data_IF_291645324754
#
_entry.id   IF_291645324754
#
_cell.length_a   1.000
_cell.length_b   1.000
_cell.length_c   1.000
_cell.angle_alpha   90.00
_cell.angle_beta   90.00
_cell.angle_gamma   90.00
#
_symmetry.space_group_name_H-M   'P 1'
#
loop_
_entity.id
_entity.type
_entity.pdbx_description
1 polymer ?
#
# COMPACT_ATOMS: atom_id res chain seq x y z
N UNK A 1 -21.68 -35.19 -53.79
CA UNK A 1 -20.91 -36.00 -52.76
C UNK A 1 -19.36 -35.89 -52.30
N UNK A 2 -18.95 -34.86 -51.20
CA UNK A 2 -18.29 -34.36 -50.89
C UNK A 2 -18.37 -34.69 -49.30
N UNK A 3 -17.43 -35.53 -48.48
CA UNK A 3 -17.60 -35.64 -46.96
C UNK A 3 -17.08 -34.72 -46.25
N UNK A 4 -17.60 -33.77 -45.65
CA UNK A 4 -16.60 -32.68 -44.80
C UNK A 4 -16.23 -34.09 -44.09
N UNK A 5 -14.60 -33.46 -43.30
CA UNK A 5 -13.91 -34.08 -42.19
C UNK A 5 -14.13 -33.40 -40.77
N UNK A 6 -14.86 -33.28 -40.17
CA UNK A 6 -15.20 -33.01 -38.79
C UNK A 6 -13.72 -33.21 -38.01
N UNK A 7 -13.20 -31.82 -37.69
CA UNK A 7 -12.14 -31.57 -36.92
C UNK A 7 -12.36 -32.27 -35.60
N UNK A 8 -11.70 -32.85 -34.91
CA UNK A 8 -11.98 -33.39 -33.67
C UNK A 8 -11.04 -32.46 -33.02
N UNK A 9 -11.96 -31.19 -32.47
CA UNK A 9 -11.30 -30.44 -31.05
C UNK A 9 -10.86 -30.98 -30.00
N UNK A 10 -9.89 -31.37 -29.78
CA UNK A 10 -9.28 -31.81 -28.59
C UNK A 10 -9.46 -30.93 -27.24
N UNK A 11 -9.66 -31.55 -25.90
CA UNK A 11 -10.58 -30.94 -25.11
C UNK A 11 -9.31 -29.96 -24.44
N UNK A 12 -10.02 -28.63 -24.38
CA UNK A 12 -8.73 -27.36 -24.65
C UNK A 12 -8.40 -27.61 -22.99
N UNK A 13 -7.34 -27.57 -23.11
CA UNK A 13 -6.44 -27.58 -22.20
C UNK A 13 -7.23 -26.47 -20.89
N UNK A 14 -7.36 -27.10 -19.35
CA UNK A 14 -7.70 -26.13 -18.64
C UNK A 14 -6.92 -25.29 -18.51
N UNK A 15 -7.07 -23.83 -18.13
CA UNK A 15 -5.95 -23.01 -17.83
C UNK A 15 -5.58 -23.61 -16.43
N UNK A 16 -4.01 -23.13 -16.14
CA UNK A 16 -3.36 -23.47 -15.02
C UNK A 16 -3.32 -22.14 -13.90
N UNK A 17 -4.22 -22.61 -12.95
CA UNK A 17 -4.98 -21.77 -12.32
C UNK A 17 -3.97 -20.69 -11.31
N UNK A 18 -2.54 -21.16 -11.13
CA UNK A 18 -1.03 -20.49 -11.06
C UNK A 18 -0.48 -19.38 -12.03
N UNK A 19 -0.76 -19.62 -12.67
CA UNK A 19 0.47 -19.37 -14.10
C UNK A 19 0.00 -17.25 -13.34
N UNK A 20 1.04 -16.61 -13.42
CA UNK A 20 0.70 -15.09 -13.15
C UNK A 20 0.06 -14.76 -14.32
N UNK A 21 -0.92 -14.01 -14.32
CA UNK A 21 -1.43 -13.31 -15.72
C UNK A 21 -0.45 -11.69 -15.36
N UNK A 22 -0.72 -10.77 -16.00
CA UNK A 22 -0.17 -9.49 -16.11
C UNK A 22 -0.43 -8.80 -15.10
N UNK A 23 1.00 -8.33 -14.59
CA UNK A 23 0.93 -7.83 -13.21
C UNK A 23 0.28 -6.54 -13.20
N UNK A 24 -0.99 -6.02 -12.65
CA UNK A 24 -1.52 -4.88 -12.52
C UNK A 24 -0.95 -3.79 -12.29
N UNK A 25 -0.51 -2.74 -12.82
CA UNK A 25 -0.01 -1.38 -12.80
C UNK A 25 -0.85 -0.20 -11.61
N UNK A 26 -0.74 -0.62 -10.63
CA UNK A 26 -1.77 0.28 -9.60
C UNK A 26 -1.69 1.89 -9.74
N UNK A 27 -0.66 2.23 -10.38
CA UNK A 27 -0.58 3.90 -10.47
C UNK A 27 -1.52 4.48 -11.45
N UNK A 28 -2.65 3.56 -12.09
CA UNK A 28 -3.49 3.92 -13.18
C UNK A 28 -4.41 3.18 -12.62
N UNK A 29 -5.96 3.87 -12.81
CA UNK A 29 -7.41 3.43 -12.48
C UNK A 29 -7.44 2.17 -12.87
N UNK A 30 -7.16 1.58 -14.59
CA UNK A 30 -7.56 0.28 -14.74
C UNK A 30 -7.00 -0.42 -14.11
N UNK A 31 -5.36 -0.39 -13.82
CA UNK A 31 -4.46 -1.20 -12.89
C UNK A 31 -4.78 -1.36 -11.80
N UNK A 32 -5.14 -0.53 -10.93
CA UNK A 32 -5.87 -0.18 -9.58
C UNK A 32 -7.24 -0.77 -9.55
N UNK A 33 -7.93 -1.07 -9.88
CA UNK A 33 -9.28 -1.53 -10.15
C UNK A 33 -8.59 -2.75 -10.19
N UNK A 34 -8.06 -3.55 -11.62
CA UNK A 34 -8.16 -4.66 -11.37
C UNK A 34 -7.23 -5.49 -10.16
N UNK A 35 -6.02 -4.94 -9.72
CA UNK A 35 -5.22 -5.43 -8.81
C UNK A 35 -6.34 -5.07 -7.21
N UNK A 36 -7.32 -4.21 -7.28
CA UNK A 36 -8.36 -4.51 -6.55
C UNK A 36 -9.38 -5.67 -6.27
N UNK A 37 -10.39 -5.96 -7.56
CA UNK A 37 -10.94 -6.90 -7.79
C UNK A 37 -10.02 -8.51 -7.50
N UNK A 38 -8.85 -8.82 -8.05
CA UNK A 38 -8.48 -10.05 -8.14
C UNK A 38 -6.98 -10.35 -7.29
N UNK A 39 -6.97 -9.26 -6.51
CA UNK A 39 -5.78 -9.08 -4.92
C UNK A 39 -6.29 -10.50 -4.27
N UNK A 40 -6.92 -10.89 -4.13
CA UNK A 40 -7.68 -12.62 -3.10
C UNK A 40 -7.90 -13.95 -4.34
N UNK A 41 -7.49 -13.65 -5.27
CA UNK A 41 -7.59 -14.72 -6.46
C UNK A 41 -6.77 -15.71 -6.67
N UNK A 42 -5.57 -15.75 -5.65
CA UNK A 42 -4.67 -16.25 -5.80
C UNK A 42 -5.03 -18.18 -5.40
N UNK A 43 -4.88 -18.70 -6.09
CA UNK A 43 -5.70 -20.44 -5.21
C UNK A 43 -4.04 -20.90 -4.39
N UNK A 44 -3.82 -21.52 -3.27
CA UNK A 44 -2.50 -22.10 -3.11
C UNK A 44 -2.71 -23.40 -3.80
N UNK A 45 -1.63 -23.92 -3.87
CA UNK A 45 -1.30 -25.54 -3.95
C UNK A 45 -2.11 -26.57 -3.01
N UNK A 46 -2.98 -27.47 -3.05
CA UNK A 46 -2.89 -28.40 -2.75
C UNK A 46 -2.55 -29.07 -1.33
N UNK A 47 -2.25 -29.26 -0.43
CA UNK A 47 -1.73 -29.79 0.75
C UNK A 47 -1.80 -31.16 0.13
N UNK A 48 -0.46 -32.05 0.04
CA UNK A 48 -0.60 -33.25 -0.31
C UNK A 48 0.28 -33.57 1.19
N UNK A 49 0.41 -35.36 1.17
CA UNK A 49 1.60 -35.91 2.09
C UNK A 49 2.81 -36.36 0.78
N UNK A 50 3.93 -36.37 1.24
CA UNK A 50 4.88 -37.17 0.77
C UNK A 50 4.43 -38.47 -0.26
N UNK A 51 4.20 -39.45 0.50
CA UNK A 51 3.29 -40.46 -0.06
C UNK A 51 2.42 -40.35 -1.95
N UNK A 52 1.83 -39.53 -1.03
CA UNK A 52 0.56 -39.26 -2.61
C UNK A 52 1.83 -37.80 -3.78
N UNK A 53 2.43 -38.09 -3.45
CA UNK A 53 3.64 -36.62 -4.30
C UNK A 53 4.45 -37.61 -4.65
N UNK A 54 5.03 -38.87 -3.74
CA UNK A 54 6.04 -39.91 -4.95
C UNK A 54 4.73 -40.70 -5.71
N UNK A 55 3.86 -40.77 -5.05
CA UNK A 55 2.51 -41.58 -6.38
C UNK A 55 2.44 -41.16 -7.87
N UNK A 56 2.58 -39.59 -7.98
CA UNK A 56 2.57 -39.29 -9.13
C UNK A 56 3.51 -39.23 -10.17
N UNK A 57 2.90 -38.72 -11.61
CA UNK A 57 3.74 -39.05 -12.27
C UNK A 57 4.67 -38.04 -12.77
N UNK A 58 5.43 -38.27 -13.64
CA UNK A 58 7.07 -37.14 -13.43
C UNK A 58 6.04 -35.98 -13.39
N UNK A 59 5.33 -36.03 -14.62
CA UNK A 59 4.24 -34.93 -14.83
C UNK A 59 3.76 -34.06 -13.89
N UNK A 60 2.77 -34.67 -13.60
CA UNK A 60 1.76 -34.16 -11.91
C UNK A 60 2.81 -33.62 -11.14
N UNK A 61 4.21 -34.35 -10.97
CA UNK A 61 4.64 -34.12 -9.56
C UNK A 61 5.38 -32.47 -10.02
N UNK A 62 6.14 -32.60 -11.25
CA UNK A 62 6.50 -31.10 -11.73
C UNK A 62 5.78 -30.08 -11.31
N UNK A 63 4.49 -30.61 -12.40
CA UNK A 63 3.27 -29.51 -11.88
C UNK A 63 2.84 -28.96 -10.33
N UNK A 64 2.73 -29.69 -9.68
CA UNK A 64 2.20 -29.66 -8.07
C UNK A 64 3.34 -28.88 -7.70
N UNK A 65 5.05 -29.31 -8.41
CA UNK A 65 6.13 -28.54 -7.64
C UNK A 65 6.17 -26.75 -8.02
N UNK A 66 5.95 -26.54 -9.30
CA UNK A 66 5.81 -25.28 -9.71
C UNK A 66 4.72 -24.51 -8.95
N UNK A 67 3.47 -25.18 -9.06
CA UNK A 67 2.15 -24.51 -8.03
C UNK A 67 2.71 -24.19 -6.56
N UNK A 68 3.08 -25.26 -6.10
CA UNK A 68 3.88 -24.94 -4.47
C UNK A 68 5.01 -24.13 -4.56
N UNK A 69 5.71 -23.73 -5.88
CA UNK A 69 6.59 -22.69 -5.85
C UNK A 69 5.79 -21.20 -5.84
N UNK A 70 4.72 -20.78 -6.54
CA UNK A 70 4.13 -19.98 -7.07
C UNK A 70 3.37 -19.94 -5.59
N UNK A 71 2.55 -20.89 -4.72
CA UNK A 71 2.46 -20.19 -3.62
C UNK A 71 3.66 -19.73 -2.35
N UNK A 72 4.71 -19.88 -2.35
CA UNK A 72 5.89 -19.90 -1.08
C UNK A 72 5.84 -18.18 -2.01
N UNK A 73 5.74 -18.01 -3.40
CA UNK A 73 6.06 -16.67 -3.82
C UNK A 73 5.14 -15.67 -3.75
N UNK A 74 3.60 -16.26 -3.28
CA UNK A 74 2.47 -15.32 -3.23
C UNK A 74 1.38 -15.51 -1.75
N UNK A 75 2.85 -15.73 -1.04
CA UNK A 75 2.33 -15.72 0.66
C UNK A 75 0.96 -14.46 1.24
N UNK A 76 -0.16 -15.09 1.59
CA UNK A 76 -1.10 -13.99 1.70
C UNK A 76 -0.26 -13.19 2.73
N UNK A 77 -0.89 -11.99 2.49
CA UNK A 77 -0.65 -10.52 3.90
C UNK A 77 -1.35 -10.79 4.77
N UNK A 78 -0.16 -11.44 6.08
CA UNK A 78 -0.65 -11.02 7.18
C UNK A 78 -0.94 -10.25 8.16
N UNK A 79 -2.09 -9.82 8.64
CA UNK A 79 -2.30 -8.50 9.68
C UNK A 79 -1.43 -8.62 10.82
N UNK A 80 -0.93 -7.90 11.20
CA UNK A 80 -0.44 -7.80 12.08
C UNK A 80 -0.75 -6.50 13.37
N UNK A 81 -0.63 -6.50 14.05
CA UNK A 81 -1.36 -5.48 15.43
C UNK A 81 -0.31 -4.30 14.68
N UNK A 82 0.48 -4.43 14.26
CA UNK A 82 0.62 -2.81 13.83
C UNK A 82 -0.32 -1.99 12.63
N UNK A 83 -0.21 -3.92 11.53
CA UNK A 83 -0.81 -2.88 10.04
C UNK A 83 -2.03 -2.79 10.91
N UNK A 84 -2.68 -3.66 11.46
CA UNK A 84 -4.08 -3.64 11.75
C UNK A 84 -4.93 -2.12 12.63
N UNK A 85 -3.74 -1.56 13.55
CA UNK A 85 -3.73 -0.19 13.67
C UNK A 85 -3.41 0.83 13.07
N UNK A 86 -2.79 0.56 11.55
CA UNK A 86 -2.49 1.75 10.59
C UNK A 86 -4.00 1.80 10.11
N UNK A 87 -4.57 0.74 9.62
CA UNK A 87 -5.57 0.16 8.80
C UNK A 87 -7.04 1.34 9.67
N UNK A 88 -7.36 0.41 10.32
CA UNK A 88 -8.06 0.89 11.57
C UNK A 88 -8.10 2.23 11.52
N UNK A 89 -6.90 3.45 11.62
CA UNK A 89 -6.71 4.43 11.78
C UNK A 89 -6.71 5.71 10.46
N UNK A 90 -6.48 4.64 9.58
CA UNK A 90 -6.60 5.45 8.02
C UNK A 90 -8.46 5.21 7.77
N UNK A 91 -8.75 4.36 8.04
CA UNK A 91 -10.25 3.80 7.47
C UNK A 91 -10.84 4.88 8.41
N UNK A 92 -10.70 5.33 9.55
CA UNK A 92 -11.39 5.92 10.35
C UNK A 92 -11.40 7.53 10.26
N UNK A 93 -10.17 7.85 9.97
CA UNK A 93 -10.19 9.31 9.17
C UNK A 93 -10.40 9.48 7.76
N UNK A 94 -10.62 8.40 7.06
CA UNK A 94 -11.30 9.05 5.79
C UNK A 94 -12.55 8.69 6.06
N UNK A 95 -13.20 7.90 6.44
CA UNK A 95 -14.32 8.56 6.93
C UNK A 95 -15.22 9.55 7.58
N UNK A 96 -14.41 9.88 8.39
CA UNK A 96 -14.80 10.72 9.11
C UNK A 96 -14.81 12.53 8.05
N UNK A 97 -13.26 12.27 7.47
CA UNK A 97 -13.09 13.41 6.35
C UNK A 97 -14.74 13.42 5.28
N UNK A 98 -14.60 12.42 4.44
CA UNK A 98 -16.04 12.09 3.62
C UNK A 98 -17.23 12.22 4.08
N UNK A 99 -17.64 11.97 5.52
CA UNK A 99 -18.47 12.81 6.05
C UNK A 99 -19.02 14.28 6.72
N UNK A 100 -17.89 14.85 6.21
CA UNK A 100 -17.61 16.36 6.18
C UNK A 100 -18.43 17.08 5.42
N UNK A 101 -19.24 17.68 6.21
CA UNK A 101 -20.04 18.84 4.73
C UNK A 101 -19.42 19.88 4.98
N UNK A 102 -18.49 20.36 5.87
CA UNK A 102 -17.90 22.00 5.84
C UNK A 102 -16.58 22.07 5.15
N UNK A 103 -16.61 23.35 4.41
CA UNK A 103 -15.30 23.51 3.87
C UNK A 103 -14.04 23.28 4.43
N UNK A 104 -13.79 22.15 5.23
CA UNK A 104 -12.70 22.97 5.93
C UNK A 104 -11.21 22.01 5.09
N UNK A 105 -10.64 22.71 6.23
CA UNK A 105 -9.02 22.10 5.46
C UNK A 105 -9.10 20.33 6.66
N UNK A 106 -8.91 19.30 5.49
CA UNK A 106 -9.13 17.71 5.59
C UNK A 106 -7.95 17.12 6.80
N UNK A 107 -7.90 17.38 7.58
CA UNK A 107 -6.59 16.37 8.02
C UNK A 107 -5.99 14.76 7.57
N UNK A 108 -4.77 14.88 7.47
CA UNK A 108 -4.13 13.75 6.52
C UNK A 108 -3.74 12.84 7.86
N UNK A 109 -3.35 11.94 6.64
CA UNK A 109 -2.53 10.62 7.69
C UNK A 109 -1.08 10.44 7.03
N UNK A 110 0.48 10.67 7.64
CA UNK A 110 1.61 9.86 7.88
C UNK A 110 2.01 8.44 8.45
N UNK A 111 1.52 7.09 7.19
CA UNK A 111 2.46 5.71 7.30
C UNK A 111 3.62 6.12 7.59
N UNK A 112 4.26 5.96 8.72
CA UNK A 112 5.96 6.16 8.91
C UNK A 112 6.20 4.99 9.38
N UNK A 113 7.15 4.13 9.08
CA UNK A 113 8.31 2.84 9.33
C UNK A 113 9.49 2.75 8.70
N UNK A 114 10.13 2.04 8.93
CA UNK A 114 11.77 1.08 8.81
C UNK A 114 11.33 0.93 6.76
N UNK A 115 12.19 0.63 7.03
CA UNK A 115 12.52 -0.46 5.75
C UNK A 115 12.08 -1.78 5.65
N UNK A 116 11.14 -2.22 4.46
CA UNK A 116 10.78 -3.79 4.45
C UNK A 116 9.72 -3.97 5.60
N UNK A 117 8.77 -3.07 6.25
CA UNK A 117 7.95 -2.98 7.23
C UNK A 117 6.64 -3.33 6.16
N UNK A 118 6.28 -3.60 5.34
CA UNK A 118 4.95 -3.64 4.84
C UNK A 118 4.17 -2.16 4.69
N UNK A 119 4.63 -1.17 4.44
CA UNK A 119 3.79 0.43 4.31
C UNK A 119 2.82 0.29 3.39
N UNK A 120 3.61 0.17 2.28
CA UNK A 120 2.94 0.32 0.91
C UNK A 120 2.05 -0.56 0.62
N UNK A 121 1.82 -2.20 0.84
CA UNK A 121 1.44 -2.96 0.87
C UNK A 121 -0.32 -2.74 1.98
N UNK A 122 0.17 -2.80 3.44
CA UNK A 122 -0.76 -1.77 4.12
C UNK A 122 -1.74 -0.88 4.09
N UNK A 123 -0.81 0.42 3.63
CA UNK A 123 -1.45 1.08 2.69
C UNK A 123 -2.68 0.74 1.13
N UNK A 124 -2.36 0.25 0.83
CA UNK A 124 -2.48 -0.50 -0.65
C UNK A 124 -4.08 -1.26 0.22
N UNK A 125 -3.88 -1.70 0.55
CA UNK A 125 -5.07 -3.08 1.01
C UNK A 125 -6.49 -2.50 2.02
N UNK A 126 -5.44 -1.69 2.84
CA UNK A 126 -6.85 -0.81 3.57
C UNK A 126 -7.59 0.27 3.07
N UNK A 127 -6.75 0.89 1.61
CA UNK A 127 -7.42 1.51 0.85
C UNK A 127 -8.83 1.14 -0.43
N UNK A 128 -8.09 -0.48 -0.35
CA UNK A 128 -9.03 -1.11 -1.60
C UNK A 128 -9.64 -1.62 -0.62
N UNK A 129 -10.25 -2.16 0.25
CA UNK A 129 -10.99 -2.37 1.69
C UNK A 129 -11.62 -1.16 1.59
N UNK A 130 -11.37 -0.42 1.71
CA UNK A 130 -12.39 0.97 2.37
C UNK A 130 -13.10 1.25 0.37
N UNK A 131 -12.14 1.36 -0.19
CA UNK A 131 -13.11 1.53 -2.00
C UNK A 131 -14.08 0.24 -1.81
N UNK A 132 -13.71 -0.80 -1.54
CA UNK A 132 -14.82 -1.27 -1.74
C UNK A 132 -16.02 -1.35 -1.19
N UNK A 133 -15.97 -1.05 0.44
CA UNK A 133 -17.17 -0.80 0.81
C UNK A 133 -18.12 0.61 1.20
N UNK A 134 -17.21 1.59 -0.16
CA UNK A 134 -17.71 2.85 0.07
C UNK A 134 -18.48 2.96 -1.88
N UNK A 135 -18.22 1.94 -2.46
CA UNK A 135 -18.75 1.95 -3.74
C UNK A 135 -20.14 0.82 -3.92
N UNK A 136 -19.75 -0.29 -2.55
CA UNK A 136 -21.22 -0.94 -2.35
C UNK A 136 -22.01 0.41 -1.57
N UNK A 137 -21.63 0.87 -0.49
CA UNK A 137 -22.37 1.70 -0.09
C UNK A 137 -23.00 2.90 -1.17
N UNK A 138 -22.05 3.13 -1.79
CA UNK A 138 -22.62 4.28 -3.04
C UNK A 138 -23.61 3.48 -3.91
N UNK A 139 -23.72 2.36 -4.45
CA UNK A 139 -24.89 1.45 -5.15
C UNK A 139 -25.74 1.45 -4.42
N UNK A 140 -26.03 1.78 -3.52
CA UNK A 140 -27.32 1.30 -2.53
C UNK A 140 -28.17 2.48 -2.40
N UNK A 141 -27.55 4.03 -2.99
CA UNK A 141 -28.20 5.78 -3.30
C UNK A 141 -29.09 5.48 -3.98
N UNK A 142 -30.69 5.87 -3.28
CA UNK A 142 -31.57 5.63 -4.38
C UNK A 142 -31.43 7.10 -5.61
N UNK A 143 -30.58 7.50 -5.54
CA UNK A 143 -30.29 8.89 -5.86
C UNK A 143 -28.71 8.57 -7.09
N UNK A 144 -28.47 7.37 -7.15
CA UNK A 144 -27.44 7.16 -7.89
C UNK A 144 -28.01 6.92 -9.51
N UNK A 145 -27.02 8.01 -10.09
CA UNK A 145 -27.59 8.07 -11.64
C UNK A 145 -27.02 6.86 -12.09
N UNK A 146 -27.82 5.93 -13.15
CA UNK A 146 -27.33 4.42 -13.50
C UNK A 146 -26.15 5.26 -14.72
N UNK A 147 -25.22 4.19 -14.59
CA UNK A 147 -23.85 4.56 -15.29
C UNK A 147 -23.02 5.53 -14.41
N UNK A 148 -23.37 6.15 -13.87
CA UNK A 148 -22.41 6.69 -13.17
C UNK A 148 -21.18 6.28 -12.11
N UNK A 149 -21.35 4.85 -11.54
CA UNK A 149 -20.67 4.22 -10.76
C UNK A 149 -19.87 3.81 -11.38
N UNK A 150 -19.60 4.29 -12.67
CA UNK A 150 -18.14 3.83 -13.46
C UNK A 150 -16.90 4.64 -13.48
N UNK A 151 -17.59 5.90 -13.39
CA UNK A 151 -17.03 7.35 -13.03
C UNK A 151 -16.79 7.52 -11.55
N UNK A 152 -17.43 6.76 -10.58
CA UNK A 152 -17.01 6.75 -9.25
C UNK A 152 -15.19 6.44 -8.95
N UNK A 153 -14.34 6.78 -8.21
CA UNK A 153 -13.27 6.78 -8.15
C UNK A 153 -12.92 6.92 -6.43
N UNK A 154 -13.23 6.59 -5.62
CA UNK A 154 -13.27 6.55 -4.26
C UNK A 154 -11.43 6.73 -3.46
N UNK A 155 -10.52 6.02 -4.59
CA UNK A 155 -9.43 6.03 -3.58
C UNK A 155 -8.28 5.79 -5.23
N UNK A 156 -7.37 6.64 -5.04
CA UNK A 156 -5.96 7.20 -5.26
C UNK A 156 -5.15 6.71 -5.05
N UNK A 157 -3.75 5.78 -6.02
CA UNK A 157 -2.82 5.84 -5.05
C UNK A 157 -1.23 6.22 -6.38
N UNK A 158 -0.47 7.10 -5.72
CA UNK A 158 0.19 7.37 -6.42
C UNK A 158 1.36 6.98 -5.69
N UNK A 159 2.55 7.19 -6.38
CA UNK A 159 4.49 6.87 -6.15
C UNK A 159 5.13 8.21 -6.48
N UNK A 160 5.67 8.72 -5.33
CA UNK A 160 6.39 9.52 -5.64
C UNK A 160 7.64 9.81 -6.93
N UNK A 161 7.51 10.61 -7.70
CA UNK A 161 8.61 10.85 -8.29
C UNK A 161 10.21 10.51 -8.15
N UNK A 162 10.86 9.92 -8.81
CA UNK A 162 12.56 10.05 -8.84
C UNK A 162 13.19 11.38 -8.74
N UNK A 163 12.87 12.10 -9.44
CA UNK A 163 12.58 13.64 -9.32
C UNK A 163 11.51 14.46 -9.25
N UNK A 164 11.02 14.58 -8.13
CA UNK A 164 9.54 15.04 -7.55
C UNK A 164 9.44 16.70 -7.94
N UNK A 165 8.69 17.17 -8.42
CA UNK A 165 8.04 18.31 -8.50
C UNK A 165 6.88 18.59 -8.47
N UNK A 166 6.12 19.96 -8.17
CA UNK A 166 4.55 19.60 -8.10
C UNK A 166 3.95 19.44 -9.64
N UNK A 167 4.91 19.63 -10.34
CA UNK A 167 4.54 19.79 -12.09
C UNK A 167 4.52 17.46 -12.56
N UNK A 168 5.64 17.16 -11.62
CA UNK A 168 5.09 15.72 -11.44
C UNK A 168 4.54 15.07 -11.11
N UNK A 169 4.30 15.66 -9.75
CA UNK A 169 3.19 15.14 -8.79
C UNK A 169 1.68 15.07 -9.28
N UNK A 170 1.56 16.24 -9.80
CA UNK A 170 0.51 16.55 -10.34
C UNK A 170 -0.04 15.52 -11.64
N UNK A 171 0.62 15.56 -12.37
CA UNK A 171 0.51 14.79 -13.75
C UNK A 171 0.63 13.03 -13.03
N UNK A 172 1.41 12.47 -12.03
CA UNK A 172 1.02 11.65 -11.52
C UNK A 172 -0.29 10.98 -10.99
N UNK A 173 -0.62 12.12 -10.24
CA UNK A 173 -2.31 12.32 -9.94
C UNK A 173 -2.90 12.18 -10.97
N UNK A 174 -3.12 13.05 -12.27
CA UNK A 174 -3.80 12.83 -13.33
C UNK A 174 -3.62 11.27 -14.20
N UNK A 175 -2.54 10.73 -14.53
CA UNK A 175 -2.46 9.95 -14.93
C UNK A 175 -2.95 8.97 -14.40
N UNK A 176 -3.16 8.65 -12.85
CA UNK A 176 -4.22 7.50 -12.34
C UNK A 176 -5.27 7.77 -13.22
N UNK A 177 -6.20 9.00 -13.25
CA UNK A 177 -7.63 9.29 -13.54
C UNK A 177 -7.68 8.45 -14.93
N UNK A 178 -6.53 9.00 -15.57
CA UNK A 178 -6.63 8.97 -16.94
C UNK A 178 -6.71 10.24 -17.73
N UNK A 179 -6.40 11.09 -17.14
CA UNK A 179 -6.76 12.65 -17.46
C UNK A 179 -5.70 13.03 -18.27
N UNK A 180 -5.80 13.92 -19.52
CA UNK A 180 -4.89 14.57 -20.05
C UNK A 180 -3.74 15.54 -19.08
N UNK A 181 -2.47 15.40 -19.63
CA UNK A 181 -1.72 16.31 -18.79
C UNK A 181 -0.57 17.27 -19.57
N UNK A 182 -0.21 16.87 -20.57
CA UNK A 182 1.15 16.77 -21.60
C UNK A 182 1.02 18.27 -21.68
N UNK A 183 2.14 19.11 -21.91
CA UNK A 183 2.20 20.21 -22.07
C UNK A 183 1.69 21.36 -21.35
N UNK A 184 0.89 20.84 -20.01
CA UNK A 184 0.33 21.81 -18.92
C UNK A 184 0.83 22.66 -18.67
N UNK A 185 0.49 24.09 -18.14
CA UNK A 185 1.42 24.85 -16.92
C UNK A 185 0.88 24.22 -15.79
N UNK A 186 1.57 24.03 -14.52
CA UNK A 186 1.51 24.40 -13.15
C UNK A 186 0.19 24.49 -12.63
N UNK A 187 -0.28 25.83 -12.35
CA UNK A 187 -1.31 26.13 -12.28
C UNK A 187 -2.83 25.45 -13.19
N UNK A 188 -2.70 25.20 -14.42
CA UNK A 188 -3.72 24.23 -15.19
C UNK A 188 -3.49 22.78 -14.58
N UNK A 189 -2.20 22.12 -14.15
CA UNK A 189 -2.16 20.86 -13.75
C UNK A 189 -3.09 20.92 -12.31
N UNK A 190 -2.67 21.76 -11.80
CA UNK A 190 -3.82 21.86 -9.95
C UNK A 190 -5.02 21.90 -9.94
N UNK A 191 -5.21 22.73 -11.13
CA UNK A 191 -6.63 22.79 -11.64
C UNK A 191 -7.53 21.44 -11.89
N UNK A 192 -7.25 21.21 -13.19
CA UNK A 192 -7.23 20.00 -13.09
C UNK A 192 -7.39 18.82 -12.63
N UNK A 193 -5.82 18.84 -11.49
CA UNK A 193 -6.84 17.42 -10.21
C UNK A 193 -7.34 18.12 -9.42
N UNK A 194 -7.83 19.38 -8.61
CA UNK A 194 -8.79 19.84 -8.65
C UNK A 194 -10.07 19.21 -9.02
N UNK A 195 -10.26 19.38 -10.44
CA UNK A 195 -11.49 18.73 -10.69
C UNK A 195 -11.58 17.61 -11.17
N UNK A 196 -10.87 16.84 -11.44
CA UNK A 196 -10.80 15.44 -11.33
C UNK A 196 -11.24 14.93 -9.90
N UNK A 197 -10.51 15.47 -8.53
CA UNK A 197 -10.94 15.10 -7.56
C UNK A 197 -12.60 14.84 -7.20
N UNK A 198 -12.92 16.19 -7.47
CA UNK A 198 -14.88 16.28 -7.63
C UNK A 198 -15.05 15.67 -8.49
N UNK A 199 -15.01 15.62 -9.40
CA UNK A 199 -15.53 14.75 -10.85
C UNK A 199 -15.72 13.56 -10.42
N UNK A 200 -14.56 12.76 -9.69
CA UNK A 200 -14.47 11.35 -9.77
C UNK A 200 -15.14 11.55 -7.85
N UNK A 201 -15.61 12.10 -7.43
CA UNK A 201 -16.12 11.69 -6.32
C UNK A 201 -14.86 10.91 -5.27
N UNK A 202 -13.79 12.01 -5.30
CA UNK A 202 -12.59 11.04 -4.52
C UNK A 202 -12.66 11.35 -3.07
N UNK A 203 -12.56 10.33 -2.32
CA UNK A 203 -12.23 10.33 -0.62
C UNK A 203 -10.95 9.90 -0.20
N UNK A 204 -9.92 9.05 -0.88
CA UNK A 204 -8.65 9.23 -0.42
C UNK A 204 -7.42 9.46 -1.64
N UNK A 205 -6.26 10.33 -0.95
CA UNK A 205 -5.08 10.02 -2.29
C UNK A 205 -4.05 9.56 -1.26
N UNK A 206 -3.71 8.51 -1.57
CA UNK A 206 -2.15 7.76 -1.29
C UNK A 206 -0.85 8.25 -2.24
N UNK A 207 -0.09 8.69 -1.03
CA UNK A 207 1.25 9.21 -2.15
C UNK A 207 1.93 8.20 -1.07
N UNK A 208 2.63 7.75 -1.82
CA UNK A 208 3.84 6.47 -1.59
C UNK A 208 5.35 7.33 -1.94
N UNK A 209 5.81 6.70 -0.78
CA UNK A 209 7.62 6.98 -1.13
C UNK A 209 8.04 8.46 -0.26
N UNK A 210 6.91 9.03 0.14
CA UNK A 210 7.47 10.48 0.22
C UNK A 210 8.73 11.01 0.44
N UNK A 211 9.66 9.86 0.75
CA UNK A 211 10.87 10.47 1.54
C UNK A 211 11.85 10.42 0.45
N UNK A 212 11.28 10.26 -0.65
CA UNK A 212 12.35 10.89 -1.91
C UNK A 212 12.34 12.10 -1.91
N UNK A 213 11.55 12.82 -1.43
CA UNK A 213 11.75 14.37 -1.55
C UNK A 213 12.91 14.75 -0.65
N UNK A 214 13.72 15.89 -1.27
CA UNK A 214 15.08 16.02 -0.58
C UNK A 214 14.64 17.37 -0.28
N UNK A 215 14.56 17.59 1.10
CA UNK A 215 14.17 19.29 1.30
C UNK A 215 15.31 20.13 1.55
N UNK A 216 16.55 19.69 0.86
CA UNK A 216 17.53 21.04 0.60
C UNK A 216 17.19 21.69 -1.06
N UNK A 217 16.22 21.61 -1.48
CA UNK A 217 16.00 22.07 -2.82
C UNK A 217 14.86 22.90 -2.74
N UNK A 218 14.85 24.15 -3.49
CA UNK A 218 14.05 25.27 -3.60
C UNK A 218 12.58 24.49 -4.40
N UNK A 219 12.87 23.57 -4.55
CA UNK A 219 12.20 22.73 -5.58
C UNK A 219 11.25 21.64 -4.83
N UNK A 220 11.97 21.26 -3.81
CA UNK A 220 11.12 20.53 -3.12
C UNK A 220 10.24 21.43 -1.31
N UNK A 221 10.23 22.82 -1.43
CA UNK A 221 8.90 23.15 -0.81
C UNK A 221 8.62 23.58 -2.22
N UNK A 222 8.50 23.72 -2.97
CA UNK A 222 7.17 24.22 -4.06
C UNK A 222 6.00 22.66 -3.51
N UNK A 223 7.00 21.43 -3.90
CA UNK A 223 6.22 20.20 -3.91
C UNK A 223 5.03 20.01 -1.91
N UNK A 224 6.03 20.56 -0.81
CA UNK A 224 5.53 20.50 0.17
C UNK A 224 3.90 22.12 0.17
N UNK A 225 3.97 22.90 -0.77
CA UNK A 225 3.01 23.76 -0.54
C UNK A 225 1.93 23.27 -2.07
N UNK A 226 2.15 22.55 -2.34
CA UNK A 226 1.40 21.95 -3.50
C UNK A 226 0.47 21.09 -2.29
N UNK A 227 1.52 20.16 -1.43
CA UNK A 227 0.73 19.14 -0.61
C UNK A 227 -0.13 19.50 0.43
N UNK A 228 0.07 21.29 0.74
CA UNK A 228 -0.91 21.77 1.21
C UNK A 228 -2.30 22.33 0.83
N UNK A 229 -2.04 22.43 -0.50
CA UNK A 229 -3.37 23.04 -1.52
C UNK A 229 -4.11 21.76 -1.61
N UNK A 230 -3.25 20.70 -1.67
CA UNK A 230 -4.30 19.03 -2.00
C UNK A 230 -5.03 19.20 -0.58
N UNK A 231 -4.41 19.51 0.45
CA UNK A 231 -5.17 19.44 1.96
C UNK A 231 -6.22 19.78 1.71
N UNK A 232 -6.50 21.04 1.16
CA UNK A 232 -8.31 21.91 0.51
C UNK A 232 -9.16 21.06 0.06
N UNK A 233 -8.65 19.75 -0.68
CA UNK A 233 -9.59 19.00 -1.26
C UNK A 233 -10.89 18.15 -0.15
N UNK A 234 -11.72 17.77 -0.71
CA UNK A 234 -12.82 16.76 0.33
C UNK A 234 -11.96 15.80 0.02
N UNK A 235 -10.76 15.26 0.40
CA UNK A 235 -10.23 13.94 0.38
C UNK A 235 -9.03 13.96 0.92
N UNK A 236 -8.78 12.41 1.61
CA UNK A 236 -7.90 12.82 2.94
C UNK A 236 -7.18 12.29 2.01
N UNK A 237 -5.77 13.33 2.59
CA UNK A 237 -4.22 13.00 2.24
C UNK A 237 -3.75 11.77 2.81
N UNK A 238 -3.11 10.88 2.17
CA UNK A 238 -2.29 9.99 3.22
C UNK A 238 -0.74 9.83 2.58
N UNK A 239 0.28 10.00 3.68
CA UNK A 239 1.73 10.31 2.84
C UNK A 239 2.33 8.89 3.73
N UNK A 240 2.86 8.04 2.94
CA UNK A 240 3.47 6.91 2.81
C UNK A 240 5.08 7.03 3.08
N UNK A 241 5.61 6.90 3.97
CA UNK A 241 7.53 6.70 3.47
C UNK A 241 8.18 6.20 4.98
N UNK A 242 9.81 6.41 4.58
CA UNK A 242 10.16 5.83 5.84
C UNK A 242 11.03 7.34 6.65
N UNK A 243 10.71 7.43 7.59
CA UNK A 243 11.44 8.31 8.63
C UNK A 243 10.65 9.69 8.15
N UNK A 244 9.60 9.89 7.97
CA UNK A 244 8.89 10.69 7.35
C UNK A 244 9.04 12.48 8.49
N UNK A 245 8.98 12.17 10.12
CA UNK A 245 8.98 12.81 11.34
C UNK A 245 10.66 13.74 11.09
N UNK A 246 11.14 12.67 10.87
CA UNK A 246 12.76 13.02 10.63
C UNK A 246 13.39 13.68 9.22
N UNK A 247 12.75 13.55 8.10
CA UNK A 247 12.96 13.94 6.80
C UNK A 247 12.98 15.54 7.06
N UNK A 248 12.33 16.17 7.38
CA UNK A 248 11.56 17.63 7.60
C UNK A 248 10.65 17.78 6.87
N UNK A 249 9.70 16.96 6.43
CA UNK A 249 9.25 17.30 5.08
C UNK A 249 8.00 17.95 4.98
N UNK A 250 7.65 18.16 6.27
CA UNK A 250 6.16 18.85 6.91
C UNK A 250 7.12 20.21 7.63
N UNK A 251 7.69 20.82 7.49
CA UNK A 251 8.21 21.73 8.19
C UNK A 251 8.97 23.15 7.39
N UNK A 252 8.29 23.88 7.94
CA UNK A 252 9.01 25.61 7.53
C UNK A 252 10.33 25.92 7.24
N UNK A 253 10.65 25.40 5.67
CA UNK A 253 12.21 26.02 6.37
C UNK A 253 12.04 27.55 5.64
N UNK A 254 12.81 28.45 6.36
CA UNK A 254 13.29 29.24 5.79
C UNK A 254 14.82 29.53 4.96
N UNK A 255 15.00 30.07 4.22
CA UNK A 255 16.48 30.25 3.09
C UNK A 255 16.79 31.64 4.39
N UNK A 256 18.42 31.15 4.83
CA UNK A 256 18.80 32.31 5.23
C UNK A 256 19.53 33.20 4.62
N UNK A 257 19.09 34.70 4.90
CA UNK A 257 19.38 35.91 3.91
C UNK A 257 20.92 36.20 3.88
N UNK A 258 21.91 35.56 4.14
CA UNK A 258 23.41 35.75 4.15
C UNK A 258 24.17 34.86 3.76
N UNK A 259 23.33 33.09 3.95
CA UNK A 259 24.38 32.17 3.53
C UNK A 259 23.57 31.65 2.22
N UNK A 260 22.45 31.76 1.76
CA UNK A 260 21.19 31.47 1.26
C UNK A 260 21.17 29.72 1.21
N UNK A 261 21.57 29.39 2.52
CA UNK A 261 21.39 28.23 2.73
C UNK A 261 19.49 28.11 3.12
N UNK A 262 18.78 26.82 3.15
CA UNK A 262 17.73 26.35 3.87
C UNK A 262 17.89 26.18 5.59
N UNK A 263 17.45 27.16 6.10
CA UNK A 263 17.17 26.20 7.77
C UNK A 263 16.48 25.66 8.27
N UNK A 264 16.09 24.86 8.51
CA UNK A 264 14.98 24.28 9.09
C UNK A 264 14.37 24.17 10.33
N UNK A 265 13.59 24.41 11.05
CA UNK A 265 13.55 24.13 12.57
C UNK A 265 14.17 22.58 13.23
N UNK A 266 14.69 22.67 14.28
CA UNK A 266 15.52 21.35 14.64
C UNK A 266 13.82 20.45 15.17
N UNK A 267 14.31 18.74 14.82
CA UNK A 267 13.42 18.33 15.13
C UNK A 267 12.53 18.49 16.44
N UNK A 268 11.42 18.26 17.44
CA UNK A 268 11.34 18.03 18.50
C UNK A 268 11.69 17.14 19.24
N UNK A 269 12.66 16.87 20.24
CA UNK A 269 12.84 15.78 20.77
C UNK A 269 11.55 15.13 21.53
N UNK A 270 11.07 14.21 21.29
CA UNK A 270 10.18 13.56 22.26
C UNK A 270 9.90 13.60 23.72
N UNK A 271 10.69 14.76 24.41
CA UNK A 271 10.80 14.72 25.97
C UNK A 271 10.26 16.57 26.18
N UNK A 272 10.98 17.19 25.36
CA UNK A 272 10.49 18.77 25.74
C UNK A 272 9.25 19.22 25.47
N UNK A 273 8.77 20.50 26.43
CA UNK A 273 7.61 21.00 26.40
C UNK A 273 7.01 21.60 24.89
N UNK A 274 6.18 20.75 24.30
CA UNK A 274 5.33 21.95 23.68
C UNK A 274 5.52 22.85 22.97
N UNK A 275 6.06 24.41 24.02
CA UNK A 275 5.81 25.63 23.74
C UNK A 275 6.74 26.34 22.87
N UNK A 276 8.28 25.58 23.46
CA UNK A 276 9.01 26.18 22.65
C UNK A 276 9.50 26.06 21.26
N UNK A 277 9.31 25.35 20.35
CA UNK A 277 9.52 25.18 19.04
C UNK A 277 8.04 24.39 18.50
N UNK A 278 7.18 25.87 18.12
CA UNK A 278 5.43 26.03 16.98
C UNK A 278 6.01 24.25 16.03
N UNK A 279 5.28 23.74 16.41
CA UNK A 279 5.30 22.85 14.92
C UNK A 279 4.92 23.78 13.65
N UNK A 280 5.25 23.56 12.80
CA UNK A 280 4.96 23.97 11.36
C UNK A 280 3.56 23.60 11.35
N UNK A 281 2.66 24.74 10.92
CA UNK A 281 0.93 24.50 10.41
C UNK A 281 0.80 23.08 9.44
N UNK A 282 1.84 22.62 9.04
CA UNK A 282 1.42 21.32 8.39
C UNK A 282 1.57 20.11 8.68
N UNK A 283 2.59 20.16 10.13
CA UNK A 283 2.69 19.12 10.69
C UNK A 283 1.54 18.45 11.28
N UNK A 284 1.23 19.46 12.38
CA UNK A 284 -0.40 19.85 13.12
C UNK A 284 -1.67 19.38 12.52
N UNK A 285 -1.36 18.90 11.25
CA UNK A 285 -2.47 18.54 9.86
C UNK A 285 -2.55 17.18 9.80
N UNK A 286 -1.39 16.45 10.17
CA UNK A 286 -1.33 14.90 9.96
C UNK A 286 -1.12 14.33 11.31
N UNK A 287 -1.79 13.34 11.33
CA UNK A 287 -1.87 12.06 12.26
C UNK A 287 -0.86 11.49 11.73
N UNK A 288 0.00 10.80 13.03
CA UNK A 288 1.22 9.93 12.66
C UNK A 288 1.06 8.31 12.99
N UNK A 289 0.75 7.62 11.83
CA UNK A 289 0.60 6.18 12.65
C UNK A 289 1.79 5.34 12.08
N UNK A 290 2.64 4.47 13.13
CA UNK A 290 3.74 3.98 12.78
C UNK A 290 3.53 2.44 12.47
N UNK A 291 4.39 2.05 11.57
CA UNK A 291 4.14 0.60 10.90
C UNK A 291 5.54 0.27 11.60
N UNK A 292 5.86 -0.07 12.88
CA UNK A 292 6.87 -0.57 13.40
C UNK A 292 7.21 -1.94 13.57
N UNK A 293 8.74 -2.52 13.48
CA UNK A 293 8.80 -3.65 13.30
C UNK A 293 8.35 -5.03 14.42
N UNK A 294 8.07 -5.70 14.44
CA UNK A 294 8.22 -6.37 15.97
C UNK A 294 8.90 -6.54 17.01
N UNK A 295 8.34 -5.84 18.08
CA UNK A 295 9.46 -6.06 19.11
C UNK A 295 9.11 -7.69 19.85
N UNK A 296 10.23 -7.84 20.78
CA UNK A 296 10.17 -8.78 21.75
C UNK A 296 10.36 -8.79 22.75
N UNK A 297 10.38 -7.15 23.32
CA UNK A 297 9.85 -6.74 24.31
C UNK A 297 8.47 -6.89 25.17
N UNK A 298 8.36 -6.85 26.66
CA UNK A 298 7.42 -7.34 27.05
C UNK A 298 6.27 -8.64 27.07
N UNK A 299 5.39 -8.65 27.63
CA UNK A 299 4.48 -10.08 27.32
C UNK A 299 3.83 -10.44 26.08
N UNK A 300 3.09 -9.03 25.27
CA UNK A 300 2.64 -9.43 24.19
C UNK A 300 3.45 -9.41 23.22
N UNK A 301 4.77 -8.77 23.07
CA UNK A 301 5.83 -9.06 22.25
C UNK A 301 6.19 -10.51 21.25
N UNK A 302 6.62 -11.19 21.92
CA UNK A 302 6.75 -12.50 22.12
C UNK A 302 5.51 -13.46 21.41
N UNK A 303 4.18 -13.33 22.14
CA UNK A 303 2.79 -14.15 21.90
C UNK A 303 2.46 -13.40 20.26
N UNK A 304 2.80 -11.91 19.75
CA UNK A 304 2.74 -11.35 18.46
C UNK A 304 3.64 -11.77 17.37
N UNK A 305 4.42 -11.77 17.73
CA UNK A 305 5.49 -12.73 16.62
C UNK A 305 5.23 -14.07 16.35
N UNK A 306 5.27 -14.71 17.29
CA UNK A 306 4.75 -16.23 17.22
C UNK A 306 3.34 -16.56 16.81
N UNK A 307 2.98 -15.61 16.64
CA UNK A 307 0.98 -15.85 16.24
C UNK A 307 1.71 -15.56 14.21
N UNK A 308 2.58 -14.76 14.72
CA UNK A 308 3.02 -14.12 13.10
C UNK A 308 3.34 -15.73 12.27
N UNK A 309 4.00 -16.13 12.83
CA UNK A 309 4.99 -17.11 12.28
C UNK A 309 4.21 -18.19 12.06
N UNK A 310 3.07 -18.62 13.47
CA UNK A 310 1.92 -19.61 12.74
C UNK A 310 1.12 -19.52 11.64
N UNK A 311 0.56 -18.09 11.14
CA UNK A 311 -0.03 -17.74 10.42
C UNK A 311 0.97 -17.70 8.78
N UNK A 312 2.20 -17.57 8.66
CA UNK A 312 2.85 -17.89 7.39
C UNK A 312 2.92 -19.33 7.43
N UNK A 313 3.48 -20.37 8.45
CA UNK A 313 3.34 -21.82 8.66
C UNK A 313 2.29 -22.54 7.89
N UNK A 314 0.99 -21.52 8.81
CA UNK A 314 -0.24 -22.43 7.96
C UNK A 314 -0.40 -22.17 6.47
N UNK A 315 0.43 -21.64 5.81
CA UNK A 315 0.37 -20.54 4.37
C UNK A 315 1.60 -22.13 3.71
N UNK A 316 2.51 -22.69 4.36
CA UNK A 316 3.53 -22.80 3.54
C UNK A 316 2.85 -24.69 3.03
N UNK A 317 3.27 -25.09 1.92
CA UNK A 317 2.97 -26.43 1.23
C UNK A 317 4.35 -27.24 0.89
N UNK A 318 4.64 -27.79 2.24
CA UNK A 318 5.74 -28.81 2.95
C UNK A 318 4.91 -30.05 2.46
N UNK A 319 5.64 -31.21 1.96
CA UNK A 319 5.63 -32.60 1.78
C UNK A 319 5.92 -33.48 3.45
N UNK A 320 6.31 -32.61 4.17
CA UNK A 320 6.67 -33.34 5.27
C UNK A 320 5.62 -32.59 6.41
N UNK A 321 4.90 -33.34 7.19
CA UNK A 321 4.47 -32.42 8.79
C UNK A 321 5.45 -31.53 9.00
N UNK A 322 4.90 -29.93 9.22
CA UNK A 322 5.37 -28.83 9.89
C UNK A 322 4.56 -27.96 10.66
N UNK A 323 4.10 -28.85 11.33
CA UNK A 323 3.58 -28.15 12.77
C UNK A 323 4.82 -27.72 13.38
N UNK A 324 4.39 -26.48 14.10
CA UNK A 324 5.69 -25.65 14.87
C UNK A 324 7.04 -25.78 14.00
N UNK A 325 7.19 -25.73 13.07
CA UNK A 325 8.23 -25.79 11.97
C UNK A 325 8.67 -24.03 12.34
N UNK A 326 8.19 -23.20 12.26
CA UNK A 326 8.42 -21.89 12.24
C UNK A 326 7.73 -21.35 13.60
N UNK A 327 6.79 -22.11 14.21
CA UNK A 327 6.80 -21.30 15.65
C UNK A 327 6.86 -22.17 16.92
N UNK A 328 7.66 -23.43 16.72
CA UNK A 328 7.25 -24.08 17.94
C UNK A 328 9.73 -24.22 18.04
N UNK A 329 9.84 -24.47 19.46
CA UNK A 329 11.05 -24.82 20.00
C UNK A 329 12.27 -23.99 19.72
N UNK A 330 12.09 -22.48 20.06
CA UNK A 330 13.26 -21.97 20.00
C UNK A 330 13.22 -21.32 18.07
N UNK A 331 12.47 -21.27 17.57
CA UNK A 331 12.29 -21.04 16.16
C UNK A 331 12.22 -19.54 16.31
N UNK A 332 11.06 -18.97 17.25
CA UNK A 332 10.90 -17.78 17.00
C UNK A 332 11.95 -16.43 17.24
N UNK A 333 12.54 -17.16 18.18
CA UNK A 333 13.46 -16.93 19.12
C UNK A 333 14.84 -16.09 18.08
N UNK A 334 14.58 -17.41 16.99
CA UNK A 334 16.07 -17.53 16.17
C UNK A 334 15.55 -16.52 14.93
N UNK A 335 14.60 -16.80 14.62
CA UNK A 335 13.89 -16.01 13.71
C UNK A 335 13.79 -14.08 13.57
N UNK A 336 13.51 -14.19 14.52
CA UNK A 336 13.61 -12.61 15.20
C UNK A 336 14.61 -12.17 15.53
N UNK A 337 15.73 -13.27 15.79
CA UNK A 337 17.52 -12.44 16.09
C UNK A 337 17.90 -12.85 14.63
N UNK A 338 17.52 -13.30 13.43
CA UNK A 338 17.95 -13.37 12.08
C UNK A 338 17.54 -12.15 11.29
N UNK A 339 15.95 -11.36 11.66
CA UNK A 339 15.02 -10.63 11.12
C UNK A 339 14.89 -9.07 11.86
N UNK A 340 15.58 -9.35 13.29
CA UNK A 340 14.94 -7.88 14.03
C UNK A 340 14.06 -7.41 14.29
N UNK A 341 12.72 -8.77 13.77
CA UNK A 341 11.20 -8.54 14.13
C UNK A 341 10.77 -7.95 12.52
N UNK A 342 11.20 -7.80 11.38
CA UNK A 342 11.37 -6.85 9.93
C UNK A 342 10.46 -8.35 9.03
N UNK A 343 9.33 -7.52 8.96
CA UNK A 343 8.13 -9.11 8.36
C UNK A 343 8.45 -9.07 6.65
N UNK A 344 9.48 -8.33 6.32
CA UNK A 344 10.08 -8.17 4.92
C UNK A 344 11.21 -8.69 4.49
N UNK A 345 11.90 -9.37 5.87
CA UNK A 345 13.30 -9.98 5.95
C UNK A 345 13.01 -11.29 6.34
N UNK A 346 11.71 -11.49 7.31
CA UNK A 346 11.03 -12.88 7.33
C UNK A 346 11.03 -13.36 5.91
N UNK A 347 10.39 -12.97 5.13
CA UNK A 347 9.43 -13.65 3.74
C UNK A 347 10.99 -13.78 2.98
N UNK A 348 11.57 -13.05 3.23
CA UNK A 348 12.80 -13.28 2.09
C UNK A 348 13.76 -14.61 2.53
N UNK A 349 13.74 -14.81 4.09
CA UNK A 349 14.38 -15.94 4.81
C UNK A 349 13.55 -17.16 4.24
N UNK A 350 12.29 -17.13 4.33
CA UNK A 350 11.63 -18.04 4.29
C UNK A 350 10.98 -18.49 2.85
N UNK A 351 11.61 -17.25 1.52
CA UNK A 351 11.22 -17.79 0.54
C UNK A 351 12.96 -18.41 0.28
N UNK A 352 13.88 -18.05 0.38
CA UNK A 352 15.48 -18.55 0.40
C UNK A 352 15.71 -19.70 0.87
N UNK A 353 15.25 -20.55 1.91
CA UNK A 353 14.92 -21.73 2.39
C UNK A 353 13.79 -22.90 1.68
#
# INVERSE_FOLDING_TARGET
MTAGTAGSGGPAARPVAFLPGPVPDRETLEGWTRWRLTRRDFVPAPVITAADHAAMTPRQRRLHDLHRVATHSNLAIQETPMSAFVSRTMRSLIETNAFCWGPDTRPGLMINGGACQGKTETACEALACYEDEWLALYARNPDAIAGTLDLHVPAVYVRTPVKATPISLCQRILHFYGEPYKGMRLEDLIRTVKDAVFDHGTKAIVIDDVTRLKLHREADQDVLDLIRELMSLPATLILVGVGIPKSGLLRDGRKDPETGQWIFPPVPDRGKSRNDDAPGQTDLRFELAGLDRFSYAGPDGPAAWTAHLVGIEQQLRLLSDCDGMLSGSGMPEYLFGRTNGIVGLLKKLIQAG
#
